data_IF_008215925082
#
_entry.id   IF_008215925082
#
_cell.length_a   1.000
_cell.length_b   1.000
_cell.length_c   1.000
_cell.angle_alpha   90.00
_cell.angle_beta   90.00
_cell.angle_gamma   90.00
#
_symmetry.space_group_name_H-M   'P 1'
#
loop_
_entity.id
_entity.type
_entity.pdbx_description
1 polymer ?
#
# COMPACT_ATOMS: atom_id res chain seq x y z
N UNK A 1 0.19 16.13 11.41
CA UNK A 1 -0.33 15.10 10.50
C UNK A 1 0.14 13.87 10.35
N UNK A 2 -0.32 12.51 10.64
CA UNK A 2 0.95 11.48 9.97
C UNK A 2 1.09 11.58 8.71
N UNK A 3 0.46 11.47 7.61
CA UNK A 3 0.80 11.99 6.66
C UNK A 3 1.79 12.82 5.77
N UNK A 4 1.82 14.40 6.33
CA UNK A 4 2.44 15.09 6.47
C UNK A 4 3.96 14.57 6.89
N UNK A 5 3.88 14.11 8.19
CA UNK A 5 5.02 13.70 8.56
C UNK A 5 5.75 12.27 7.76
N UNK A 6 4.97 11.31 7.41
CA UNK A 6 5.37 10.50 6.55
C UNK A 6 5.99 10.94 4.82
N UNK A 7 5.44 11.64 4.19
CA UNK A 7 6.03 12.71 2.69
C UNK A 7 6.98 13.12 3.06
N UNK A 8 7.34 14.28 4.21
CA UNK A 8 8.28 14.66 4.51
C UNK A 8 9.66 13.96 4.97
N UNK A 9 9.81 12.97 5.32
CA UNK A 9 10.46 12.08 5.79
C UNK A 9 11.40 11.73 4.51
N UNK A 10 9.64 11.50 3.25
CA UNK A 10 10.07 10.80 2.00
C UNK A 10 11.02 12.00 1.08
N UNK A 11 10.94 13.21 1.46
CA UNK A 11 11.52 14.44 0.88
C UNK A 11 12.95 14.76 1.33
N UNK A 12 13.41 13.79 2.43
CA UNK A 12 14.43 13.88 2.51
C UNK A 12 15.80 13.08 1.89
N UNK A 13 16.82 14.12 0.98
CA UNK A 13 17.70 13.58 0.67
C UNK A 13 18.52 12.41 1.20
N UNK A 14 18.64 11.07 0.82
CA UNK A 14 19.34 10.44 1.05
C UNK A 14 20.01 10.02 -0.15
N UNK A 15 21.15 10.40 -0.22
CA UNK A 15 22.07 10.13 -2.01
C UNK A 15 21.93 8.83 -2.12
N UNK A 16 21.50 8.64 -3.19
CA UNK A 16 21.39 6.63 -3.26
C UNK A 16 20.40 6.74 -4.81
N UNK A 17 20.88 6.33 -6.09
CA UNK A 17 19.91 6.30 -7.05
C UNK A 17 19.02 5.38 -6.94
N UNK A 18 17.75 5.56 -7.57
CA UNK A 18 16.67 5.63 -8.21
C UNK A 18 16.46 3.89 -8.17
N UNK A 19 16.63 3.34 -6.81
CA UNK A 19 16.38 1.88 -6.54
C UNK A 19 15.91 1.64 -5.37
N UNK A 20 14.64 2.57 -4.68
CA UNK A 20 14.68 2.95 -2.80
C UNK A 20 13.43 2.58 -3.37
N UNK A 21 12.07 2.36 -4.84
CA UNK A 21 10.78 1.75 -4.68
C UNK A 21 10.85 0.60 -4.02
N UNK A 22 10.89 -0.05 -3.55
CA UNK A 22 10.49 -1.11 -2.57
C UNK A 22 10.62 -0.91 -1.11
N UNK A 23 11.41 -0.20 -0.55
CA UNK A 23 11.58 0.13 0.81
C UNK A 23 9.91 1.06 0.97
N UNK A 24 9.90 2.05 0.14
CA UNK A 24 8.64 2.73 -0.09
C UNK A 24 6.73 1.91 -0.19
N UNK A 25 7.46 0.63 -0.70
CA UNK A 25 5.35 0.50 -1.02
C UNK A 25 5.31 -0.27 0.41
N UNK A 26 5.24 -0.28 1.63
CA UNK A 26 4.97 -1.00 2.80
C UNK A 26 3.47 0.31 3.80
N UNK A 27 5.17 1.47 3.20
CA UNK A 27 4.24 2.59 3.44
C UNK A 27 3.10 3.18 2.71
N UNK A 28 2.91 2.37 1.67
CA UNK A 28 1.67 3.03 0.91
C UNK A 28 0.33 2.31 0.58
N UNK A 29 1.33 0.70 0.90
CA UNK A 29 0.08 -0.44 1.24
C UNK A 29 -1.11 0.06 2.19
N UNK A 30 -2.40 -0.35 1.42
CA UNK A 30 -3.52 -0.19 2.37
C UNK A 30 -3.26 -1.35 3.59
N UNK A 31 -2.43 -1.67 4.41
CA UNK A 31 -2.51 -2.81 4.81
C UNK A 31 -2.76 -4.13 4.29
N UNK A 32 -3.44 -5.04 5.17
CA UNK A 32 -3.84 -6.49 4.85
C UNK A 32 -4.21 -6.69 3.55
N UNK A 33 -5.20 -6.04 2.61
CA UNK A 33 -5.16 -5.73 1.86
C UNK A 33 -4.08 -6.07 0.27
N UNK A 34 -3.32 -5.59 0.69
CA UNK A 34 -1.58 -5.98 0.16
C UNK A 34 -1.89 -5.64 -1.21
N UNK A 35 -1.15 -6.01 -2.64
CA UNK A 35 -1.40 -5.57 -3.89
C UNK A 35 -2.20 -5.36 -4.50
N UNK A 36 -2.75 -6.49 -4.54
CA UNK A 36 -4.20 -6.65 -5.56
C UNK A 36 -5.42 -6.02 -5.08
N UNK A 37 -5.28 -5.84 -3.53
CA UNK A 37 -6.10 -4.50 -3.10
C UNK A 37 -5.59 -2.75 -3.09
N UNK A 38 -4.54 -2.98 -3.43
CA UNK A 38 -4.15 -1.35 -4.36
C UNK A 38 -4.42 -0.98 -5.06
N UNK A 39 -4.39 -2.59 -6.29
CA UNK A 39 -5.00 -2.02 -7.42
C UNK A 39 -5.91 -1.81 -8.02
N UNK A 40 -7.04 -3.03 -7.19
CA UNK A 40 -8.26 -2.35 -7.13
C UNK A 40 -8.96 -0.85 -6.75
N UNK A 41 -8.47 -0.53 -5.39
CA UNK A 41 -8.58 1.28 -4.85
C UNK A 41 -8.25 1.97 -5.93
N UNK A 42 -7.19 1.80 -6.39
CA UNK A 42 -6.13 2.46 -7.26
C UNK A 42 -7.29 2.46 -9.16
N UNK A 43 -7.38 1.58 -9.27
CA UNK A 43 -8.38 1.63 -10.57
C UNK A 43 -9.93 1.70 -10.07
N UNK A 44 -10.30 1.90 -8.72
CA UNK A 44 -11.53 2.88 -8.41
C UNK A 44 -11.38 4.41 -8.43
N UNK A 45 -10.05 4.63 -8.02
CA UNK A 45 -10.23 6.44 -7.76
C UNK A 45 -9.90 6.53 -9.31
N UNK A 46 -9.49 5.86 -10.53
CA UNK A 46 -9.63 6.26 -11.52
C UNK A 46 -10.88 6.58 -12.24
N UNK A 47 -11.28 5.81 -11.64
CA UNK A 47 -12.82 5.68 -12.23
C UNK A 47 -13.81 6.79 -11.79
N UNK A 48 -13.75 7.06 -10.56
CA UNK A 48 -14.76 7.82 -9.68
C UNK A 48 -14.49 9.31 -9.99
N UNK A 49 -12.78 9.64 -9.62
CA UNK A 49 -12.42 10.60 -9.27
C UNK A 49 -11.62 11.42 -10.78
N UNK A 50 -11.41 12.75 -11.08
CA UNK A 50 -10.60 13.64 -11.98
C UNK A 50 -9.67 14.33 -11.27
N UNK A 51 -8.70 13.93 -11.10
CA UNK A 51 -7.43 14.66 -10.43
C UNK A 51 -7.09 16.07 -11.06
N UNK A 52 -7.24 16.90 -11.24
CA UNK A 52 -6.14 18.00 -11.81
C UNK A 52 -5.11 18.21 -11.23
N UNK A 53 -3.79 18.75 -11.98
CA UNK A 53 -2.33 18.72 -11.37
C UNK A 53 -2.96 20.02 -10.77
N UNK A 54 -3.70 21.23 -11.19
CA UNK A 54 -3.41 21.75 -10.01
C UNK A 54 -4.21 21.50 -8.50
N UNK A 55 -4.81 20.63 -8.61
CA UNK A 55 -5.84 20.17 -7.11
C UNK A 55 -4.70 19.23 -6.08
N UNK A 56 -3.60 18.74 -7.35
CA UNK A 56 -2.69 18.03 -6.69
C UNK A 56 -1.39 18.46 -6.29
N UNK A 57 -1.48 19.79 -6.62
CA UNK A 57 0.22 20.72 -6.21
C UNK A 57 0.18 20.75 -4.81
N UNK A 58 1.20 20.32 -4.09
CA UNK A 58 2.66 20.54 -4.54
C UNK A 58 3.03 18.29 -5.17
N UNK A 59 2.28 18.02 -5.08
CA UNK A 59 2.35 16.60 -5.62
C UNK A 59 1.98 16.31 -6.94
N UNK A 60 2.45 15.39 -7.42
CA UNK A 60 1.21 15.01 -9.60
C UNK A 60 0.60 14.06 -8.57
N UNK A 61 -0.81 14.05 -9.61
CA UNK A 61 -1.68 13.10 -9.55
C UNK A 61 -1.89 12.51 -9.30
N UNK A 62 -0.89 11.42 -9.55
CA UNK A 62 -0.38 9.88 -8.97
C UNK A 62 0.24 9.73 -7.90
N UNK A 63 0.94 10.94 -7.42
CA UNK A 63 1.32 10.69 -5.94
C UNK A 63 0.88 11.18 -5.12
N UNK A 64 -0.13 11.83 -5.28
CA UNK A 64 -1.32 11.98 -5.07
C UNK A 64 -2.19 11.50 -4.58
N UNK A 65 -2.58 10.08 -5.25
CA UNK A 65 -2.97 8.53 -5.01
C UNK A 65 -2.15 7.98 -4.70
N UNK A 66 -1.06 7.60 -4.79
CA UNK A 66 -0.34 6.48 -4.05
C UNK A 66 0.08 7.04 -2.88
N UNK A 67 0.72 7.95 -2.02
CA UNK A 67 1.16 8.83 -1.29
C UNK A 67 -0.19 9.18 -0.08
N UNK A 68 -1.47 9.27 -0.53
CA UNK A 68 -2.29 9.72 -0.04
C UNK A 68 -3.92 9.21 -0.33
N UNK A 69 -4.63 8.61 -1.40
CA UNK A 69 -5.68 8.48 -1.16
C UNK A 69 -5.56 6.90 -0.78
N UNK A 70 -4.78 6.04 -1.57
CA UNK A 70 -4.85 4.37 -1.36
C UNK A 70 -4.38 4.41 0.24
N UNK A 71 -3.72 5.11 1.10
CA UNK A 71 -3.11 4.61 1.96
C UNK A 71 -4.80 5.58 3.16
N UNK A 72 -5.21 6.33 2.99
CA UNK A 72 -6.34 6.32 3.68
C UNK A 72 -7.72 5.56 2.95
N UNK A 73 -7.46 5.62 2.35
CA UNK A 73 -8.87 3.86 1.98
C UNK A 73 -8.50 3.05 2.77
N UNK A 74 -7.56 2.32 3.04
CA UNK A 74 -6.89 1.23 3.63
C UNK A 74 -7.06 1.67 4.77
N UNK A 75 -6.81 2.79 5.51
CA UNK A 75 -7.61 3.24 6.83
C UNK A 75 -8.92 3.05 7.27
N UNK A 76 -9.74 3.66 6.40
CA UNK A 76 -11.57 3.43 6.34
C UNK A 76 -11.67 2.01 5.89
N UNK A 77 -11.29 1.30 5.05
CA UNK A 77 -11.57 0.27 5.00
C UNK A 77 -11.91 -0.88 6.38
N UNK A 78 -10.47 -0.74 6.79
CA UNK A 78 -9.98 -1.33 8.31
C UNK A 78 -11.17 -0.91 9.33
N UNK A 79 -11.04 0.62 9.29
CA UNK A 79 -12.08 0.89 10.48
C UNK A 79 -13.55 0.57 10.24
N UNK A 80 -13.99 -0.12 8.86
CA UNK A 80 -15.19 -0.40 8.35
C UNK A 80 -15.45 -1.85 8.91
N UNK A 81 -14.44 -2.52 8.69
CA UNK A 81 -14.29 -3.57 8.68
C UNK A 81 -14.65 -4.38 9.93
N UNK A 82 -13.38 -3.56 10.72
CA UNK A 82 -13.15 -4.39 11.87
C UNK A 82 -13.59 -3.11 13.34
N UNK A 83 -14.55 -2.37 12.92
CA UNK A 83 -15.17 -0.97 13.87
C UNK A 83 -14.04 -0.41 14.84
N UNK A 84 -12.73 -0.19 14.57
CA UNK A 84 -12.04 -0.01 14.83
C UNK A 84 -11.91 1.82 14.94
N UNK A 85 -11.39 2.07 15.86
CA UNK A 85 -11.01 3.64 15.94
C UNK A 85 -10.06 4.01 15.26
N UNK A 86 -9.37 4.98 14.48
CA UNK A 86 -8.65 5.48 13.44
C UNK A 86 -7.40 5.25 14.26
N UNK A 87 -7.07 5.74 14.92
CA UNK A 87 -5.60 5.24 15.46
C UNK A 87 -5.20 4.24 15.52
N UNK A 88 -5.93 3.35 15.85
CA UNK A 88 -5.38 1.15 16.03
C UNK A 88 -5.63 1.21 14.63
N UNK A 89 -6.80 1.41 13.59
CA UNK A 89 -6.96 1.05 12.23
C UNK A 89 -5.33 1.68 11.59
N UNK A 90 -5.06 3.13 11.88
CA UNK A 90 -3.45 3.27 10.88
C UNK A 90 -2.29 2.17 11.56
N UNK A 91 -2.67 2.21 12.95
CA UNK A 91 -1.53 0.53 13.67
C UNK A 91 -1.52 -0.77 12.98
N UNK A 92 -2.86 -0.95 12.93
CA UNK A 92 -3.17 -2.35 12.35
C UNK A 92 -3.18 -1.99 11.01
N UNK A 93 -3.37 -1.63 10.12
CA UNK A 93 -2.51 -1.16 8.46
C UNK A 93 -0.96 -1.40 8.10
N UNK A 94 -0.35 -0.57 9.15
CA UNK A 94 0.99 -0.41 9.05
C UNK A 94 1.23 -2.08 9.66
N UNK A 95 1.16 -2.50 10.74
CA UNK A 95 1.64 -3.98 11.28
C UNK A 95 1.48 -4.79 10.60
N UNK A 96 0.19 -4.87 9.36
CA UNK A 96 -0.07 -6.01 8.96
C UNK A 96 0.48 -5.54 7.19
N UNK A 97 0.78 -4.63 7.11
CA UNK A 97 1.60 -4.07 5.40
C UNK A 97 2.88 -4.74 6.08
N UNK A 98 3.78 -4.61 6.96
CA UNK A 98 5.04 -5.15 7.80
C UNK A 98 4.43 -6.44 8.01
N UNK A 99 4.07 -7.01 8.40
CA UNK A 99 3.71 -9.02 7.89
C UNK A 99 3.97 -9.31 7.08
N UNK A 100 2.88 -9.03 6.16
CA UNK A 100 2.51 -9.15 4.56
C UNK A 100 4.24 -9.03 4.07
N UNK A 101 4.88 -8.35 3.72
CA UNK A 101 6.17 -8.00 3.53
C UNK A 101 6.83 -9.34 3.54
N UNK A 102 7.21 -9.24 5.10
CA UNK A 102 7.80 -10.19 5.98
C UNK A 102 7.73 -11.75 5.72
N UNK A 103 5.98 -12.09 5.57
CA UNK A 103 5.71 -13.37 5.05
C UNK A 103 5.99 -13.95 3.65
N UNK A 104 5.78 -12.71 2.83
CA UNK A 104 5.64 -12.90 1.16
C UNK A 104 7.02 -12.25 0.74
N UNK A 105 8.28 -12.65 1.25
CA UNK A 105 9.13 -11.45 0.26
C UNK A 105 8.92 -11.84 -1.20
N UNK A 106 8.94 -10.65 -2.29
CA UNK A 106 9.25 -10.92 -3.95
C UNK A 106 10.06 -11.83 -4.04
N UNK A 107 11.20 -12.54 -3.79
CA UNK A 107 12.10 -13.16 -4.16
C UNK A 107 10.99 -15.02 -4.29
N UNK A 108 10.06 -15.38 -4.03
CA UNK A 108 9.17 -16.43 -4.12
C UNK A 108 8.51 -16.07 -5.25
N UNK A 109 9.52 -16.82 -6.37
CA UNK A 109 8.58 -16.88 -7.92
C UNK A 109 7.83 -18.41 -7.02
N UNK A 110 6.58 -18.32 -7.46
CA UNK A 110 5.72 -19.11 -7.22
C UNK A 110 5.94 -20.27 -8.01
N UNK A 111 6.37 -21.19 -7.46
CA UNK A 111 7.00 -22.47 -8.52
C UNK A 111 5.60 -23.36 -8.58
N UNK A 112 5.10 -23.19 -9.77
CA UNK A 112 3.58 -23.83 -10.18
C UNK A 112 3.66 -24.77 -10.09
N UNK A 113 5.01 -25.68 -10.46
CA UNK A 113 4.99 -27.27 -10.27
C UNK A 113 5.23 -27.51 -9.10
N UNK A 114 5.24 -27.35 -7.91
CA UNK A 114 5.05 -27.25 -5.94
C UNK A 114 3.29 -27.56 -6.25
N UNK A 115 2.50 -26.74 -6.73
CA UNK A 115 0.85 -26.95 -6.89
C UNK A 115 0.12 -28.31 -7.66
N UNK A 116 1.42 -28.90 -8.90
CA UNK A 116 0.73 -29.41 -9.35
C UNK A 116 1.17 -30.99 -8.62
N UNK A 117 1.93 -31.16 -7.59
CA UNK A 117 2.69 -31.91 -6.82
C UNK A 117 2.50 -33.06 -5.84
N UNK A 118 1.23 -32.19 -5.09
CA UNK A 118 0.48 -32.83 -4.19
C UNK A 118 -0.89 -34.18 -4.94
N UNK A 119 -0.34 -35.23 -4.74
CA UNK A 119 -1.45 -36.29 -4.62
C UNK A 119 -2.43 -35.32 -3.94
N UNK A 120 -3.43 -35.29 -4.68
CA UNK A 120 -4.96 -35.10 -3.66
C UNK A 120 -5.13 -36.52 -2.76
N UNK A 121 -4.71 -36.59 -1.61
CA UNK A 121 -4.55 -37.94 -0.69
C UNK A 121 -5.50 -38.97 -0.60
N UNK A 122 -5.04 -40.25 -0.96
CA UNK A 122 -5.77 -41.70 0.00
C UNK A 122 -4.62 -41.82 0.41
#
# INVERSE_FOLDING_TARGET
MFWINAITQLAKPHGGALGGTFTTFHLTQPGYYGEQGTNIIHNTFSRLLTISPESADPLTPLQLVDLVLIPEAGVQLIMEDSGMERATAIATMFDSSKYGAKMFPDDEKFDLASLASTPYGR
#
